data_IF_068549348245
#
_entry.id   IF_068549348245
#
_cell.length_a   1.000
_cell.length_b   1.000
_cell.length_c   1.000
_cell.angle_alpha   90.00
_cell.angle_beta   90.00
_cell.angle_gamma   90.00
#
_symmetry.space_group_name_H-M   'P 1'
#
loop_
_entity.id
_entity.type
_entity.pdbx_description
1 polymer ?
#
# COMPACT_ATOMS: atom_id res chain seq x y z
N UNK A 1 -20.82 -4.82 14.98
CA UNK A 1 -19.19 -5.32 14.23
C UNK A 1 -18.09 -4.38 15.52
N UNK A 2 -17.94 -4.98 16.58
CA UNK A 2 -17.52 -4.06 17.55
C UNK A 2 -16.63 -5.03 18.53
N UNK A 3 -16.23 -6.32 18.62
CA UNK A 3 -15.59 -7.09 19.87
C UNK A 3 -14.32 -7.95 19.14
N UNK A 4 -15.08 -9.06 18.01
CA UNK A 4 -14.28 -10.06 17.24
C UNK A 4 -13.28 -9.15 16.96
N UNK A 5 -13.20 -7.86 15.89
CA UNK A 5 -12.13 -7.65 14.80
C UNK A 5 -11.05 -7.12 16.09
N UNK A 6 -11.58 -6.61 16.98
CA UNK A 6 -10.39 -6.28 18.33
C UNK A 6 -9.62 -7.59 18.79
N UNK A 7 -10.15 -8.33 19.05
CA UNK A 7 -9.16 -9.69 19.37
C UNK A 7 -8.23 -10.06 18.57
N UNK A 8 -8.03 -9.62 17.15
CA UNK A 8 -7.21 -10.45 15.92
C UNK A 8 -6.02 -9.16 15.54
N UNK A 9 -6.14 -8.14 16.23
CA UNK A 9 -5.48 -7.08 15.90
C UNK A 9 -4.22 -6.84 16.94
N UNK A 10 -3.59 -6.94 16.57
CA UNK A 10 -1.98 -7.32 17.62
C UNK A 10 -1.65 -6.13 18.14
N UNK A 11 -1.50 -6.23 19.24
CA UNK A 11 -1.45 -6.17 20.62
C UNK A 11 0.08 -4.46 19.74
N UNK A 12 0.85 -5.01 19.42
CA UNK A 12 1.48 -3.76 18.68
C UNK A 12 0.84 -2.54 18.12
N UNK A 13 0.45 -3.20 17.14
CA UNK A 13 -0.61 -1.85 16.56
C UNK A 13 -1.13 -1.08 17.78
N UNK A 14 -1.76 -1.58 18.49
CA UNK A 14 -2.46 -0.95 19.88
C UNK A 14 -1.84 0.17 20.58
N UNK A 15 -0.56 -0.25 20.68
CA UNK A 15 0.26 0.70 21.28
C UNK A 15 1.07 1.48 20.68
N UNK A 16 1.10 1.12 18.96
CA UNK A 16 1.70 2.95 17.81
C UNK A 16 0.27 3.59 17.83
N UNK A 17 -1.02 3.08 18.02
CA UNK A 17 -1.62 3.77 17.47
C UNK A 17 -2.08 4.81 18.86
N UNK A 18 -1.58 4.85 20.20
CA UNK A 18 -1.43 5.51 21.48
C UNK A 18 -0.23 6.24 21.40
N UNK A 19 0.80 6.14 20.30
CA UNK A 19 2.01 7.43 20.55
C UNK A 19 1.54 7.85 19.46
N UNK A 20 1.89 9.68 20.44
CA UNK A 20 2.02 10.77 19.13
C UNK A 20 2.56 10.16 18.04
N UNK A 21 2.21 11.03 16.54
CA UNK A 21 2.83 10.92 15.30
C UNK A 21 4.23 11.34 15.26
N UNK A 22 5.31 10.65 15.02
CA UNK A 22 6.70 11.60 14.04
C UNK A 22 6.47 13.11 14.38
N UNK A 23 7.67 13.78 14.79
CA UNK A 23 7.63 14.64 14.02
C UNK A 23 7.78 14.76 12.92
N UNK A 24 7.25 16.38 11.99
CA UNK A 24 7.43 16.22 10.66
C UNK A 24 9.09 16.01 9.67
N UNK A 25 9.89 16.16 10.35
CA UNK A 25 10.96 15.96 9.49
C UNK A 25 11.72 14.53 9.53
N UNK A 26 11.33 13.42 10.73
CA UNK A 26 11.11 12.40 10.70
C UNK A 26 10.31 11.25 9.82
N UNK A 27 9.18 12.05 9.63
CA UNK A 27 7.91 11.67 8.36
C UNK A 27 8.13 11.94 6.88
N UNK A 28 9.20 13.24 6.69
CA UNK A 28 9.92 13.40 5.52
C UNK A 28 10.59 12.30 4.79
N UNK A 29 11.44 11.88 6.14
CA UNK A 29 12.72 11.05 5.82
C UNK A 29 12.07 9.48 4.92
N UNK A 30 10.58 9.43 6.03
CA UNK A 30 9.44 8.11 5.44
C UNK A 30 9.20 8.18 4.13
N UNK A 31 8.80 9.46 3.51
CA UNK A 31 8.18 9.87 2.55
C UNK A 31 8.23 9.16 1.43
N UNK A 32 7.27 10.11 0.23
CA UNK A 32 7.96 9.19 -1.13
C UNK A 32 9.12 9.83 -1.56
N UNK A 33 9.93 8.89 -2.20
CA UNK A 33 11.15 9.00 -3.14
C UNK A 33 10.49 9.71 -4.15
N UNK A 34 11.60 11.12 -4.65
CA UNK A 34 11.14 11.74 -5.89
C UNK A 34 12.25 11.49 -7.07
N UNK A 35 13.07 10.33 -6.25
CA UNK A 35 14.16 9.56 -7.49
C UNK A 35 13.83 7.78 -8.18
N UNK A 36 12.53 7.53 -6.93
CA UNK A 36 12.07 6.24 -7.34
C UNK A 36 10.69 6.27 -7.61
N UNK A 37 10.06 6.50 -8.33
CA UNK A 37 8.94 6.76 -9.54
C UNK A 37 8.66 7.19 -10.59
N UNK A 38 7.18 6.96 -11.10
CA UNK A 38 7.14 6.70 -12.75
C UNK A 38 7.37 8.33 -13.30
N UNK A 39 7.62 8.80 -14.46
CA UNK A 39 7.96 9.60 -14.97
C UNK A 39 6.66 10.66 -14.48
N UNK A 40 5.52 9.83 -15.13
CA UNK A 40 4.11 10.71 -14.52
C UNK A 40 4.29 11.24 -13.35
N UNK A 41 4.67 10.85 -12.54
CA UNK A 41 4.26 11.63 -10.87
C UNK A 41 5.72 12.47 -10.73
N UNK A 42 4.84 12.99 -10.05
CA UNK A 42 5.70 14.03 -9.08
C UNK A 42 5.62 13.96 -7.39
N UNK A 43 6.51 14.48 -6.56
CA UNK A 43 6.44 14.88 -4.84
C UNK A 43 6.16 16.52 -5.42
N UNK A 44 5.73 17.03 -4.31
CA UNK A 44 4.97 18.55 -4.26
C UNK A 44 7.00 19.01 -3.29
N UNK A 45 7.00 20.18 -3.91
CA UNK A 45 8.67 21.08 -2.64
C UNK A 45 7.60 21.48 -1.74
N UNK A 46 6.54 21.79 -1.40
CA UNK A 46 6.02 22.33 -0.21
C UNK A 46 5.21 21.50 0.86
N UNK A 47 4.74 19.81 -0.12
CA UNK A 47 4.71 18.91 0.74
C UNK A 47 4.55 17.38 0.31
N UNK A 48 5.74 17.51 0.82
CA UNK A 48 6.80 16.07 0.70
C UNK A 48 5.99 14.88 1.15
N UNK A 49 5.14 14.79 1.57
CA UNK A 49 3.87 13.77 2.42
C UNK A 49 3.13 13.47 1.03
N UNK A 50 3.01 14.19 -0.04
CA UNK A 50 1.95 14.07 -0.85
C UNK A 50 2.84 13.97 -2.52
N UNK A 51 2.38 13.50 -3.24
CA UNK A 51 2.70 12.82 -4.57
C UNK A 51 1.36 13.11 -5.50
N UNK A 52 1.76 13.73 -6.69
CA UNK A 52 0.84 14.30 -7.95
C UNK A 52 1.54 13.23 -9.05
N UNK A 53 0.26 12.97 -10.25
CA UNK A 53 -0.04 12.48 -11.04
C UNK A 53 -0.36 13.34 -12.64
N UNK A 54 0.42 13.21 -13.07
CA UNK A 54 0.07 14.26 -14.62
C UNK A 54 -0.98 13.69 -15.10
N UNK A 55 -2.03 13.87 -15.53
CA UNK A 55 -2.90 13.50 -16.64
C UNK A 55 -3.11 12.64 -17.84
N UNK A 56 -2.02 11.66 -17.33
CA UNK A 56 -1.64 10.98 -18.33
C UNK A 56 -2.56 9.31 -18.71
N UNK A 57 -2.87 9.19 -19.93
CA UNK A 57 -3.97 8.69 -20.72
C UNK A 57 -3.24 7.37 -20.74
N UNK A 58 -3.86 5.86 -20.18
CA UNK A 58 -3.85 4.74 -20.44
C UNK A 58 -2.74 4.27 -19.85
N UNK A 59 -2.31 4.75 -18.72
CA UNK A 59 -0.81 4.53 -18.01
C UNK A 59 -1.29 4.07 -17.02
N UNK A 60 -0.85 3.10 -15.76
CA UNK A 60 -0.37 3.01 -15.02
C UNK A 60 0.49 3.63 -13.92
N UNK A 61 1.10 4.28 -12.90
CA UNK A 61 1.78 4.70 -12.11
C UNK A 61 1.83 4.67 -10.78
N UNK A 62 3.28 4.14 -10.63
CA UNK A 62 3.36 4.12 -9.24
C UNK A 62 4.96 4.71 -8.42
N UNK A 63 4.65 4.95 -6.97
CA UNK A 63 6.00 5.92 -6.74
C UNK A 63 6.16 5.03 -5.22
N UNK A 64 7.37 4.88 -4.85
CA UNK A 64 8.03 3.95 -3.49
C UNK A 64 8.42 4.97 -2.61
N UNK A 65 8.40 4.59 -1.55
CA UNK A 65 9.20 5.90 -0.07
C UNK A 65 10.43 5.65 0.17
N UNK A 66 11.22 6.43 0.67
CA UNK A 66 12.63 6.52 0.57
C UNK A 66 13.05 5.48 1.43
N UNK A 67 12.54 4.90 1.94
CA UNK A 67 13.00 3.50 3.37
C UNK A 67 12.44 2.41 2.37
N UNK A 68 13.23 1.39 2.12
CA UNK A 68 13.19 -0.34 2.36
C UNK A 68 13.42 -0.49 3.77
N UNK A 69 11.65 -1.35 3.97
CA UNK A 69 12.36 -1.65 5.51
C UNK A 69 12.55 -2.65 5.57
N UNK A 70 13.41 -4.21 6.10
CA UNK A 70 13.99 -5.50 6.57
C UNK A 70 13.42 -6.23 7.83
N UNK A 71 13.12 -5.16 8.48
CA UNK A 71 12.53 -5.74 10.08
C UNK A 71 11.59 -4.94 10.83
N UNK A 72 11.23 -5.49 12.06
CA UNK A 72 10.32 -4.05 12.56
C UNK A 72 8.98 -4.42 12.44
N UNK A 73 8.52 -3.56 13.24
CA UNK A 73 6.77 -3.21 12.76
C UNK A 73 6.46 -1.99 12.46
N UNK A 74 5.85 -1.69 11.00
CA UNK A 74 5.77 -0.39 10.64
C UNK A 74 4.48 0.13 10.19
N UNK A 75 4.08 1.36 11.01
CA UNK A 75 2.23 1.78 10.31
C UNK A 75 2.61 2.67 9.65
N UNK A 76 1.85 3.39 8.67
CA UNK A 76 1.81 4.68 8.00
C UNK A 76 0.32 4.65 7.81
N UNK A 77 -0.02 5.94 7.47
CA UNK A 77 -1.30 6.76 6.66
C UNK A 77 -1.16 6.95 5.74
N UNK A 78 -2.23 6.75 4.54
CA UNK A 78 -1.88 6.74 2.95
C UNK A 78 -3.66 7.65 3.11
N UNK A 79 -3.61 8.79 2.58
CA UNK A 79 -4.57 9.67 2.72
C UNK A 79 -4.94 9.71 0.37
N UNK A 80 -5.85 9.04 0.57
CA UNK A 80 -6.27 8.88 -0.74
C UNK A 80 -7.71 9.85 -1.07
N UNK A 81 -8.06 11.06 -1.80
CA UNK A 81 -9.49 11.26 -1.90
C UNK A 81 -10.16 9.80 -3.04
N UNK A 82 -11.12 10.01 -2.68
CA UNK A 82 -11.96 8.95 -3.09
C UNK A 82 -12.36 9.06 -4.68
N UNK A 83 -12.46 10.11 -4.63
CA UNK A 83 -12.57 10.82 -5.89
C UNK A 83 -11.98 11.29 -7.06
N UNK A 84 -10.27 10.81 -6.01
CA UNK A 84 -9.04 10.63 -7.55
C UNK A 84 -8.79 9.51 -7.18
N UNK A 85 -9.32 8.56 -7.53
CA UNK A 85 -9.04 6.88 -7.32
C UNK A 85 -8.97 6.19 -8.81
N UNK A 86 -10.17 6.56 -9.54
CA UNK A 86 -10.18 6.54 -10.70
C UNK A 86 -10.55 4.54 -10.71
N UNK A 87 -10.24 3.78 -11.80
CA UNK A 87 -10.74 2.52 -11.77
C UNK A 87 -9.72 1.44 -11.40
N UNK A 88 -8.66 1.86 -11.09
CA UNK A 88 -7.17 1.29 -10.31
C UNK A 88 -6.94 1.82 -9.36
N UNK A 89 -6.90 1.66 -8.07
CA UNK A 89 -6.59 2.74 -6.92
C UNK A 89 -5.60 1.37 -6.18
N UNK A 90 -4.34 1.08 -5.82
CA UNK A 90 -3.96 -0.14 -5.31
C UNK A 90 -2.71 0.40 -4.53
N UNK A 91 -2.54 0.24 -2.90
CA UNK A 91 -2.01 0.56 -2.30
C UNK A 91 -1.31 -1.12 -1.87
N UNK A 92 0.17 -0.94 -1.37
CA UNK A 92 0.60 -1.57 -0.76
C UNK A 92 1.99 -1.55 -0.29
N UNK A 93 2.98 -2.84 -0.72
CA UNK A 93 4.66 -2.79 -0.56
C UNK A 93 5.15 -3.56 -1.71
N UNK A 94 6.33 -3.74 -1.66
CA UNK A 94 7.17 -3.61 -2.87
C UNK A 94 8.97 -3.84 -2.61
N UNK A 95 9.17 -4.79 -3.51
CA UNK A 95 10.69 -4.92 -4.05
C UNK A 95 10.99 -3.61 -4.61
N UNK A 96 12.50 -3.34 -4.88
CA UNK A 96 12.81 -2.28 -5.21
C UNK A 96 13.25 -2.61 -6.71
N UNK A 97 13.07 -3.81 -7.40
CA UNK A 97 12.46 -4.31 -8.33
C UNK A 97 11.33 -4.56 -9.23
N UNK A 98 10.27 -4.19 -8.68
CA UNK A 98 9.13 -4.28 -9.23
C UNK A 98 8.56 -2.62 -9.80
N UNK A 99 8.61 -3.00 -10.89
CA UNK A 99 8.23 -1.97 -12.29
C UNK A 99 7.31 -0.55 -11.57
N UNK A 100 7.70 0.37 -11.71
CA UNK A 100 6.77 1.52 -11.65
C UNK A 100 5.95 2.04 -12.57
N UNK A 101 5.75 1.92 -13.83
CA UNK A 101 5.07 1.91 -15.00
C UNK A 101 4.71 1.30 -15.57
N UNK A 102 2.99 1.15 -15.79
CA UNK A 102 2.81 0.18 -17.12
C UNK A 102 1.84 1.20 -18.07
N UNK A 103 1.72 0.64 -19.12
CA UNK A 103 0.79 1.03 -20.24
C UNK A 103 -0.52 0.08 -20.22
N UNK A 104 -1.72 0.78 -20.02
CA UNK A 104 -2.57 0.30 -19.73
C UNK A 104 -3.18 0.54 -18.63
N UNK A 105 -4.44 1.14 -17.95
CA UNK A 105 -5.29 0.78 -16.52
C UNK A 105 -5.23 -0.79 -16.40
N UNK A 106 -3.83 -0.98 -15.38
CA UNK A 106 -4.07 -2.24 -14.42
C UNK A 106 -3.70 -1.91 -13.51
N UNK A 107 -3.99 -2.91 -12.18
CA UNK A 107 -3.44 -3.00 -11.00
C UNK A 107 -1.84 -3.13 -11.03
N UNK A 108 -0.80 -2.31 -10.59
CA UNK A 108 0.11 -2.71 -11.18
C UNK A 108 0.67 -3.55 -10.27
N UNK A 109 0.43 -3.02 -8.97
CA UNK A 109 1.25 -3.82 -7.70
C UNK A 109 0.60 -4.98 -7.40
N UNK A 110 1.43 -6.19 -7.27
CA UNK A 110 0.66 -7.70 -7.39
C UNK A 110 0.22 -8.18 -8.23
N UNK A 111 0.89 -7.99 -9.63
CA UNK A 111 0.75 -8.80 -10.61
C UNK A 111 1.88 -9.28 -11.42
N UNK A 112 3.01 -8.81 -10.35
CA UNK A 112 4.43 -9.75 -10.06
C UNK A 112 4.79 -10.36 -8.32
N UNK A 113 5.46 -11.51 -8.82
CA UNK A 113 6.03 -11.66 -7.41
C UNK A 113 7.06 -10.52 -6.40
N UNK A 114 7.37 -8.96 -7.08
CA UNK A 114 7.97 -8.11 -6.69
C UNK A 114 7.18 -7.25 -5.70
N UNK A 115 5.91 -7.48 -5.15
CA UNK A 115 4.88 -6.60 -4.58
C UNK A 115 3.81 -7.32 -4.06
N UNK A 116 3.16 -6.92 -2.89
CA UNK A 116 1.60 -7.03 -2.90
C UNK A 116 0.79 -5.98 -2.44
N UNK A 117 -0.11 -5.97 -3.18
CA UNK A 117 -1.12 -4.70 -3.35
C UNK A 117 -2.36 -5.22 -3.06
N UNK A 118 -3.08 -3.82 -2.33
CA UNK A 118 -4.67 -3.98 -2.05
C UNK A 118 -5.05 -3.10 -2.88
N UNK A 119 -6.30 -3.41 -3.58
CA UNK A 119 -6.82 -2.98 -4.78
C UNK A 119 -7.83 -2.48 -4.18
N UNK A 120 -7.97 -0.74 -3.67
CA UNK A 120 -8.52 -0.20 -3.07
C UNK A 120 -10.27 0.39 -3.64
N UNK A 121 -9.96 0.19 -5.18
CA UNK A 121 -11.28 0.64 -5.63
C UNK A 121 -12.48 -0.42 -6.17
N UNK A 122 -12.14 -1.25 -5.65
CA UNK A 122 -12.75 -2.97 -6.17
C UNK A 122 -13.02 -3.42 -4.49
N UNK A 123 -11.81 -3.80 -3.62
CA UNK A 123 -12.34 -4.01 -2.20
C UNK A 123 -11.25 -5.44 -2.57
N UNK A 124 -11.20 -5.59 -3.41
CA UNK A 124 -9.87 -6.98 -3.51
C UNK A 124 -8.38 -7.22 -3.44
N UNK A 125 -8.25 -7.36 -2.25
CA UNK A 125 -6.75 -8.49 -2.01
C UNK A 125 -6.23 -8.76 -3.20
N UNK A 126 -4.98 -8.23 -4.19
CA UNK A 126 -4.32 -8.66 -5.30
C UNK A 126 -2.90 -9.35 -5.46
N UNK A 127 -3.04 -10.99 -4.94
CA UNK A 127 -1.49 -11.73 -5.30
C UNK A 127 -1.75 -12.73 -6.04
N UNK A 128 -0.34 -12.64 -7.01
CA UNK A 128 -0.33 -13.87 -7.93
C UNK A 128 0.88 -14.71 -7.35
N UNK A 129 1.18 -16.13 -7.39
CA UNK A 129 1.84 -17.18 -6.92
C UNK A 129 2.12 -17.72 -5.63
N UNK A 130 0.69 -18.16 -5.46
CA UNK A 130 0.88 -19.96 -4.78
C UNK A 130 0.43 -20.63 -5.69
N UNK A 131 1.21 -21.09 -6.11
CA UNK A 131 1.06 -22.68 -7.18
C UNK A 131 1.08 -23.81 -6.05
N UNK A 132 -0.37 -24.36 -5.52
CA UNK A 132 -0.36 -25.22 -4.63
C UNK A 132 -0.51 -24.32 -2.82
N UNK A 133 -1.45 -23.98 -2.49
CA UNK A 133 -2.35 -23.73 -1.71
C UNK A 133 -3.55 -23.38 -1.54
N UNK A 134 -4.63 -23.43 -1.26
CA UNK A 134 -5.83 -22.94 -1.18
C UNK A 134 -5.73 -21.25 -0.51
N UNK A 135 -6.28 -19.92 -1.23
CA UNK A 135 -6.72 -19.11 -1.00
C UNK A 135 -7.52 -18.94 0.11
N UNK A 136 -6.87 -19.14 1.50
CA UNK A 136 -7.36 -18.76 2.68
C UNK A 136 -8.28 -17.27 2.56
N UNK A 137 -9.21 -17.01 2.26
CA UNK A 137 -10.11 -15.77 2.32
C UNK A 137 -10.45 -15.88 4.15
N UNK A 138 -9.35 -15.39 4.49
CA UNK A 138 -9.92 -15.01 6.11
C UNK A 138 -10.96 -14.27 6.18
N UNK A 139 -12.27 -15.11 6.10
CA UNK A 139 -12.97 -14.45 7.12
C UNK A 139 -14.02 -15.61 7.20
N UNK A 140 -14.09 -16.66 7.80
CA UNK A 140 -15.23 -17.77 8.04
C UNK A 140 -15.30 -17.90 9.42
N UNK A 141 -16.18 -17.78 10.51
CA UNK A 141 -16.02 -17.72 11.91
C UNK A 141 -16.34 -18.52 12.65
N UNK A 142 -16.76 -19.77 11.95
CA UNK A 142 -17.11 -21.08 11.99
C UNK A 142 -16.35 -22.48 11.04
N UNK A 143 -14.97 -22.98 12.06
CA UNK A 143 -14.54 -24.07 11.78
C UNK A 143 -13.16 -24.08 12.21
N UNK A 144 -12.64 -24.40 13.89
CA UNK A 144 -12.24 -25.30 14.16
C UNK A 144 -12.08 -25.77 15.75
N UNK A 145 -13.06 -26.79 16.11
CA UNK A 145 -12.52 -27.38 17.18
C UNK A 145 -11.43 -28.55 16.04
N UNK A 146 -10.81 -28.88 17.47
CA UNK A 146 -9.47 -30.22 17.12
C UNK A 146 -7.90 -28.99 16.96
#
# INVERSE_FOLDING_TARGET
>A
MSDMDDQLRPDKFNRIMQIPPPAQHIQEQHSWNPEDRSLNIYVKDEDKLTFHRYPVAQTTDCIRGKIGYSSGFHVWQIEWPQRQRGTHAVVGVATKTQPLHSIYYKPLIGTTNEGYGWDISEFFLKIQNFRHSKILKFWNPEISKF
#
